data_IF_805643405648
#
_entry.id   IF_805643405648
#
_cell.length_a   1.000
_cell.length_b   1.000
_cell.length_c   1.000
_cell.angle_alpha   90.00
_cell.angle_beta   90.00
_cell.angle_gamma   90.00
#
_symmetry.space_group_name_H-M   'P 1'
#
loop_
_entity.id
_entity.type
_entity.pdbx_description
1 polymer ?
#
# COMPACT_ATOMS: atom_id res chain seq x y z
N UNK A 1 6.52 6.58 -11.74
CA UNK A 1 6.63 5.91 -12.25
C UNK A 1 6.03 4.27 -11.37
N UNK A 2 5.33 4.55 -10.49
CA UNK A 2 4.92 3.09 -9.59
C UNK A 2 3.25 2.83 -10.44
N UNK A 3 2.95 3.82 -11.02
CA UNK A 3 1.26 3.48 -11.54
C UNK A 3 1.47 3.00 -12.45
N UNK A 4 2.34 2.51 -13.68
CA UNK A 4 2.30 2.09 -14.12
C UNK A 4 3.09 0.56 -14.52
N UNK A 5 3.72 0.52 -13.33
CA UNK A 5 3.83 -0.83 -12.92
C UNK A 5 2.86 -1.63 -12.76
N UNK A 6 1.56 -1.40 -11.98
CA UNK A 6 0.57 -1.73 -11.21
C UNK A 6 0.19 -2.08 -13.02
N UNK A 7 -0.54 -1.53 -13.74
CA UNK A 7 -1.00 -1.52 -15.22
C UNK A 7 -0.67 -2.54 -16.31
N UNK A 8 0.57 -2.72 -15.74
CA UNK A 8 1.60 -3.80 -16.32
C UNK A 8 1.32 -4.80 -15.67
N UNK A 9 0.63 -5.59 -14.71
CA UNK A 9 0.64 -6.58 -13.86
C UNK A 9 2.10 -7.04 -13.43
N UNK A 10 2.83 -5.83 -13.38
CA UNK A 10 4.42 -5.60 -12.61
C UNK A 10 4.02 -5.82 -10.82
N UNK A 11 3.21 -5.62 -10.15
CA UNK A 11 3.02 -5.25 -9.06
C UNK A 11 4.05 -5.56 -7.83
N UNK A 12 5.14 -6.69 -8.03
CA UNK A 12 6.39 -6.67 -7.50
C UNK A 12 6.82 -5.62 -7.60
N UNK A 13 6.96 -5.09 -8.71
CA UNK A 13 8.19 -3.83 -8.96
C UNK A 13 7.34 -2.50 -8.32
N UNK A 14 6.25 -2.47 -8.41
CA UNK A 14 5.20 -1.61 -8.24
C UNK A 14 5.51 -1.55 -6.07
N UNK A 15 5.69 -2.62 -5.65
CA UNK A 15 5.99 -2.74 -4.34
C UNK A 15 7.40 -2.23 -4.00
N UNK A 16 8.42 -2.83 -4.80
CA UNK A 16 9.98 -2.24 -4.76
C UNK A 16 10.03 -1.13 -4.70
N UNK A 17 9.34 -0.08 -6.30
CA UNK A 17 9.21 1.02 -6.30
C UNK A 17 8.66 2.27 -4.47
N UNK A 18 7.59 1.74 -4.22
CA UNK A 18 7.13 2.33 -2.76
C UNK A 18 7.56 2.28 -1.88
N UNK A 19 8.30 0.61 -1.52
CA UNK A 19 9.17 0.55 -0.50
C UNK A 19 10.92 1.33 -0.22
N UNK A 20 11.01 1.59 -1.77
CA UNK A 20 11.80 2.75 -2.07
C UNK A 20 11.30 4.35 -1.79
N UNK A 21 10.62 4.43 -1.78
CA UNK A 21 9.67 5.50 -1.47
C UNK A 21 9.83 5.88 -0.26
N UNK A 22 8.86 4.86 0.38
CA UNK A 22 8.76 4.84 1.93
C UNK A 22 10.08 4.80 2.57
N UNK A 23 11.33 4.37 2.66
CA UNK A 23 12.42 4.84 2.97
C UNK A 23 12.69 6.16 3.09
N UNK A 24 13.11 6.91 1.89
CA UNK A 24 13.36 8.21 1.42
C UNK A 24 11.92 9.08 1.96
N UNK A 25 11.20 8.79 2.61
CA UNK A 25 9.58 9.15 3.20
C UNK A 25 9.19 8.90 4.13
N UNK A 26 9.56 8.21 5.43
CA UNK A 26 9.13 6.79 5.86
C UNK A 26 7.51 8.05 6.99
N UNK A 27 7.79 9.01 6.89
CA UNK A 27 6.71 10.33 7.37
C UNK A 27 5.19 10.35 6.52
N UNK A 28 5.74 9.49 5.12
CA UNK A 28 4.61 9.74 4.33
C UNK A 28 4.01 8.40 4.28
N UNK A 29 2.67 8.72 5.21
CA UNK A 29 1.77 7.44 5.24
C UNK A 29 1.05 7.31 3.81
N UNK A 30 0.82 8.23 2.85
CA UNK A 30 0.32 8.06 1.71
C UNK A 30 1.09 6.77 1.04
N UNK A 31 2.19 6.96 1.28
CA UNK A 31 3.08 5.83 0.50
C UNK A 31 3.41 4.74 0.76
N UNK A 32 3.33 4.80 2.78
CA UNK A 32 2.68 3.45 2.78
C UNK A 32 1.36 2.51 2.22
N UNK A 33 0.63 3.45 2.30
CA UNK A 33 -0.73 3.00 2.20
C UNK A 33 -0.68 2.80 0.37
N UNK A 34 0.18 3.12 -0.46
CA UNK A 34 -0.04 2.47 -1.73
C UNK A 34 1.08 1.33 -1.96
N UNK A 35 1.76 1.51 -0.48
CA UNK A 35 2.91 -0.31 -0.50
C UNK A 35 1.96 -0.89 -0.63
N UNK A 36 0.90 -1.39 0.39
CA UNK A 36 -0.34 -1.88 1.27
C UNK A 36 -1.16 -2.28 -0.04
N UNK A 37 -1.43 -1.21 -1.08
CA UNK A 37 -2.45 -1.71 -2.08
C UNK A 37 -1.46 -2.28 -3.35
N UNK A 38 -0.44 -1.94 -3.33
CA UNK A 38 0.17 -2.38 -4.09
C UNK A 38 0.95 -4.08 -3.94
N UNK A 39 1.19 -4.20 -2.77
CA UNK A 39 1.06 -6.01 -2.19
C UNK A 39 -0.40 -6.63 -2.34
N UNK A 40 -1.23 -5.45 -2.19
CA UNK A 40 -2.67 -6.17 -2.25
C UNK A 40 -2.80 -6.91 -4.00
N UNK A 41 -2.47 -6.07 -4.78
CA UNK A 41 -2.47 -6.02 -6.36
C UNK A 41 -1.43 -7.52 -6.93
N UNK A 42 -0.26 -7.22 -6.02
CA UNK A 42 1.03 -8.49 -6.48
C UNK A 42 0.17 -9.67 -5.95
N UNK A 43 -1.06 -9.87 -6.04
CA UNK A 43 -1.85 -11.49 -5.28
C UNK A 43 -1.12 -11.86 -3.45
N UNK A 44 -0.54 -10.73 -3.20
CA UNK A 44 -0.10 -10.76 -1.38
C UNK A 44 -0.58 -10.54 -0.53
N UNK A 45 -2.20 -10.61 -0.61
CA UNK A 45 -3.03 -10.19 0.29
C UNK A 45 -3.12 -10.39 1.71
N UNK A 46 -2.29 -11.51 2.25
CA UNK A 46 -1.86 -11.96 3.51
C UNK A 46 -0.86 -10.48 3.81
N UNK A 47 -0.12 -9.99 3.23
CA UNK A 47 1.45 -8.93 3.71
C UNK A 47 0.25 -7.84 3.44
N UNK A 48 -0.41 -7.60 2.57
CA UNK A 48 -1.06 -6.46 2.06
C UNK A 48 -2.22 -6.25 3.47
N UNK A 49 -3.22 -7.22 4.16
CA UNK A 49 -3.72 -7.07 5.23
C UNK A 49 -2.69 -6.52 6.34
N UNK A 50 -1.74 -7.38 6.64
CA UNK A 50 -0.94 -7.15 7.77
C UNK A 50 -0.20 -5.59 7.40
N UNK A 51 0.01 -5.27 6.43
CA UNK A 51 0.58 -4.04 6.43
C UNK A 51 -0.36 -2.34 6.47
N UNK A 52 -1.72 -2.66 5.78
CA UNK A 52 -2.82 -2.14 5.78
C UNK A 52 -3.38 -1.61 7.44
N UNK A 53 -3.10 -2.74 8.01
CA UNK A 53 -4.01 -2.90 9.56
C UNK A 53 -2.66 -1.90 10.51
N UNK A 54 -1.27 -2.52 10.57
CA UNK A 54 -0.71 -1.31 10.79
C UNK A 54 -0.26 -0.37 10.74
N UNK A 55 -0.79 0.45 9.50
CA UNK A 55 -1.06 1.64 8.66
C UNK A 55 -2.38 2.32 9.45
N UNK A 56 -3.64 1.94 10.11
CA UNK A 56 -4.46 2.01 10.37
C UNK A 56 -4.42 2.14 11.64
N UNK A 57 -3.75 1.33 12.16
CA UNK A 57 -3.19 2.17 13.63
C UNK A 57 -2.09 3.56 13.97
N UNK A 58 -1.30 3.71 12.38
CA UNK A 58 -0.38 4.71 12.72
C UNK A 58 -1.23 6.42 11.68
N UNK A 59 -2.18 5.95 10.99
CA UNK A 59 -3.15 7.19 10.40
C UNK A 59 -4.20 7.53 10.95
N UNK A 60 -4.61 8.62 11.41
CA UNK A 60 -5.49 9.44 11.68
C UNK A 60 -6.45 9.81 10.77
N UNK A 61 -5.85 10.00 9.38
CA UNK A 61 -6.69 10.56 7.84
C UNK A 61 -7.30 9.79 7.64
N UNK A 62 -9.05 10.06 7.64
CA UNK A 62 -10.09 9.54 7.02
C UNK A 62 -9.92 9.27 5.79
N UNK A 63 -8.97 9.73 4.90
CA UNK A 63 -9.49 9.18 3.28
C UNK A 63 -8.68 8.27 3.79
N UNK A 64 -7.22 7.98 4.54
CA UNK A 64 -6.48 7.00 4.08
C UNK A 64 -7.10 5.87 4.78
N UNK A 65 -7.61 6.04 6.18
CA UNK A 65 -8.22 4.95 6.75
C UNK A 65 -10.05 4.49 6.18
N UNK A 66 -10.48 5.45 5.42
CA UNK A 66 -11.83 4.69 4.22
C UNK A 66 -10.68 3.59 3.61
N UNK A 67 -9.89 4.04 2.55
CA UNK A 67 -8.58 3.47 1.48
C UNK A 67 -8.45 1.99 2.68
N UNK A 68 -8.13 2.43 3.59
CA UNK A 68 -7.71 0.58 4.07
C UNK A 68 -8.45 -0.06 4.09
N UNK A 69 -9.73 0.28 4.40
CA UNK A 69 -11.03 -0.58 5.38
C UNK A 69 -11.48 -1.08 3.99
N UNK A 70 -11.82 -0.27 3.00
CA UNK A 70 -11.95 -0.70 1.07
C UNK A 70 -11.33 -1.87 0.88
N UNK A 71 -9.88 -2.36 0.90
CA UNK A 71 -9.07 -2.65 0.26
C UNK A 71 -9.03 -3.85 1.24
N UNK A 72 -9.52 -3.71 2.60
CA UNK A 72 -9.47 -4.99 3.96
C UNK A 72 -10.93 -5.50 3.68
N UNK A 73 -11.74 -4.31 2.89
CA UNK A 73 -13.05 -5.23 2.86
C UNK A 73 -13.04 -6.08 1.29
N UNK A 74 -12.24 -6.40 0.64
CA UNK A 74 -12.10 -6.39 -0.72
C UNK A 74 -10.86 -8.53 -0.52
N UNK A 75 -10.68 -8.34 0.37
CA UNK A 75 -9.57 -9.23 0.84
C UNK A 75 -9.77 -10.57 1.01
#
# INVERSE_FOLDING_TARGET
MGILSMQSGQYKRAVERFETLVQYHPENIQGQFYLGVSLFESNQKKQAKTHLEGLRNKTTDPQILSGIENYLDRL
#
